data_IF_367272916031
#
_entry.id   IF_367272916031
#
_cell.length_a   1.000
_cell.length_b   1.000
_cell.length_c   1.000
_cell.angle_alpha   90.00
_cell.angle_beta   90.00
_cell.angle_gamma   90.00
#
_symmetry.space_group_name_H-M   'P 1'
#
loop_
_entity.id
_entity.type
_entity.pdbx_description
1 polymer ?
#
# COMPACT_ATOMS: atom_id res chain seq x y z
N UNK A 1 76.69 -39.24 7.35
CA UNK A 1 75.91 -37.94 7.75
C UNK A 1 74.43 -38.14 6.91
N UNK A 2 73.86 -38.47 7.69
CA UNK A 2 72.64 -38.86 7.32
C UNK A 2 71.28 -37.98 7.99
N UNK A 3 70.99 -36.44 7.15
CA UNK A 3 69.80 -35.30 7.73
C UNK A 3 68.26 -35.97 7.58
N UNK A 4 68.02 -35.84 8.59
CA UNK A 4 66.65 -36.54 8.66
C UNK A 4 65.71 -35.21 8.52
N UNK A 5 64.65 -35.19 7.05
CA UNK A 5 63.95 -34.05 6.77
C UNK A 5 62.75 -34.03 8.08
N UNK A 6 62.22 -33.27 8.77
CA UNK A 6 61.25 -33.34 9.79
C UNK A 6 59.94 -32.57 8.74
N UNK A 7 58.98 -33.23 8.62
CA UNK A 7 57.79 -32.49 7.39
C UNK A 7 56.81 -31.97 8.62
N UNK A 8 56.55 -30.92 9.05
CA UNK A 8 55.88 -30.42 9.91
C UNK A 8 54.06 -30.14 8.63
N UNK A 9 53.48 -30.87 9.42
CA UNK A 9 51.74 -31.08 8.80
C UNK A 9 51.18 -30.06 9.35
N UNK A 10 50.59 -28.92 8.49
CA UNK A 10 49.93 -28.10 8.96
C UNK A 10 47.88 -28.47 9.06
N UNK A 11 47.52 -28.73 9.76
CA UNK A 11 46.09 -29.32 9.94
C UNK A 11 45.22 -27.74 10.15
N UNK A 12 44.64 -27.31 8.81
CA UNK A 12 43.75 -26.39 8.61
C UNK A 12 42.60 -26.50 9.68
N UNK A 13 42.52 -25.24 10.31
CA UNK A 13 41.46 -25.27 11.88
C UNK A 13 40.17 -24.83 10.73
N UNK A 14 39.25 -25.73 11.41
CA UNK A 14 38.03 -25.33 10.70
C UNK A 14 36.87 -24.09 11.60
N UNK A 15 37.47 -23.04 11.44
CA UNK A 15 36.11 -22.20 11.77
C UNK A 15 34.89 -22.31 11.87
N UNK A 16 34.35 -22.79 12.78
CA UNK A 16 32.65 -23.11 13.07
C UNK A 16 31.61 -21.91 13.15
N UNK A 17 31.90 -21.33 12.03
CA UNK A 17 30.51 -19.91 11.76
C UNK A 17 29.62 -20.22 12.56
N UNK A 18 28.97 -20.47 14.27
CA UNK A 18 28.00 -20.24 14.74
C UNK A 18 26.95 -19.12 13.98
N UNK A 19 26.35 -19.59 12.95
CA UNK A 19 24.67 -18.92 12.74
C UNK A 19 24.27 -18.41 13.91
N UNK A 20 23.81 -17.28 14.40
CA UNK A 20 22.78 -16.83 15.34
C UNK A 20 21.70 -16.91 14.36
N UNK A 21 20.84 -17.73 15.17
CA UNK A 21 19.54 -18.02 15.09
C UNK A 21 18.95 -16.72 14.86
N UNK A 22 17.95 -16.67 13.69
CA UNK A 22 16.96 -15.57 13.94
C UNK A 22 16.40 -15.15 15.01
N UNK A 23 16.54 -14.39 15.14
CA UNK A 23 15.63 -13.51 16.70
C UNK A 23 14.14 -13.96 16.56
N UNK A 24 13.68 -14.94 17.59
CA UNK A 24 12.06 -15.00 17.45
C UNK A 24 11.84 -13.84 17.22
N UNK A 25 10.61 -13.50 16.16
CA UNK A 25 10.39 -12.14 16.05
C UNK A 25 8.81 -11.92 17.08
N UNK A 26 8.94 -10.97 17.66
CA UNK A 26 8.14 -10.82 19.09
C UNK A 26 6.94 -10.73 18.10
N UNK A 27 5.70 -10.98 19.27
CA UNK A 27 4.00 -11.05 18.59
C UNK A 27 3.77 -9.55 18.29
N UNK A 28 3.08 -9.67 16.70
CA UNK A 28 2.75 -8.47 16.25
C UNK A 28 1.57 -8.09 16.73
N UNK A 29 1.88 -6.75 18.00
CA UNK A 29 0.55 -6.40 18.84
C UNK A 29 0.74 -4.43 17.85
N UNK A 30 -0.21 -4.02 17.88
CA UNK A 30 -0.09 -2.92 17.75
C UNK A 30 -0.15 -2.04 18.81
N UNK A 31 -0.42 -0.74 18.59
CA UNK A 31 -0.12 0.18 19.97
C UNK A 31 -1.20 -0.19 21.30
N UNK A 32 -2.34 -0.57 20.99
CA UNK A 32 -3.64 -0.87 21.64
C UNK A 32 -3.67 -2.20 21.57
N UNK A 33 -4.80 -2.91 22.31
CA UNK A 33 -5.64 -4.12 22.08
C UNK A 33 -6.26 -4.07 20.97
N UNK A 34 -7.34 -2.82 20.59
CA UNK A 34 -7.66 -2.77 19.78
C UNK A 34 -6.93 -2.27 18.28
N UNK A 35 -5.92 -2.20 17.76
CA UNK A 35 -5.00 -1.55 17.16
C UNK A 35 -4.38 -3.13 17.10
N UNK A 36 -5.00 -3.95 15.59
CA UNK A 36 -4.65 -4.77 15.55
C UNK A 36 -3.77 -5.10 14.25
N UNK A 37 -2.56 -6.33 14.48
CA UNK A 37 -1.50 -6.59 13.62
C UNK A 37 -1.55 -8.40 13.46
N UNK A 38 -1.32 -8.70 12.08
CA UNK A 38 -1.25 -10.24 12.02
C UNK A 38 0.10 -10.29 11.42
N UNK A 39 1.08 -11.41 11.47
CA UNK A 39 2.45 -11.44 10.85
C UNK A 39 2.17 -11.79 9.66
N UNK A 40 2.97 -11.35 8.77
CA UNK A 40 3.22 -12.27 7.38
C UNK A 40 4.41 -12.03 7.21
N UNK A 41 5.05 -12.91 6.77
CA UNK A 41 6.63 -13.61 6.75
C UNK A 41 7.37 -12.97 8.26
N UNK A 42 7.99 -12.30 7.98
CA UNK A 42 8.55 -11.00 9.01
C UNK A 42 8.75 -10.05 9.10
N UNK A 43 7.53 -9.32 8.89
CA UNK A 43 6.50 -8.11 9.04
C UNK A 43 5.54 -8.63 9.95
N UNK A 44 5.20 -7.75 10.70
CA UNK A 44 3.52 -7.44 11.14
C UNK A 44 3.02 -6.10 10.54
N UNK A 45 1.63 -6.76 9.71
CA UNK A 45 0.85 -6.09 9.22
C UNK A 45 -0.50 -5.55 9.73
N UNK A 46 -0.87 -4.42 9.64
CA UNK A 46 -2.44 -4.11 10.43
C UNK A 46 -3.81 -5.24 9.41
N UNK A 47 -3.77 -5.67 9.97
CA UNK A 47 -5.14 -6.48 9.96
C UNK A 47 -6.23 -6.09 9.03
N UNK A 48 -6.98 -4.83 9.72
CA UNK A 48 -7.59 -3.65 8.82
C UNK A 48 -7.10 -3.17 7.85
N UNK A 49 -7.75 -2.39 6.93
CA UNK A 49 -7.74 -1.03 6.46
C UNK A 49 -6.89 -0.07 7.77
N UNK A 50 -6.55 0.85 7.59
CA UNK A 50 -6.04 1.90 8.83
C UNK A 50 -7.23 2.86 8.71
N UNK A 51 -7.61 3.47 10.14
CA UNK A 51 -8.30 4.72 10.15
C UNK A 51 -7.61 5.31 11.12
N UNK A 52 -7.90 6.39 11.10
CA UNK A 52 -7.17 7.75 11.68
C UNK A 52 -7.66 8.73 12.72
N UNK A 53 -7.38 8.57 13.84
CA UNK A 53 -7.87 9.70 15.05
C UNK A 53 -6.93 10.51 15.76
N UNK A 54 -7.51 10.71 16.58
CA UNK A 54 -7.28 12.79 16.89
C UNK A 54 -5.77 11.65 18.28
N UNK A 55 -6.03 10.21 19.13
CA UNK A 55 -5.57 9.78 20.13
C UNK A 55 -5.26 8.93 19.67
N UNK A 56 -3.78 8.18 20.05
CA UNK A 56 -3.35 7.50 19.80
C UNK A 56 -3.50 5.98 20.17
N UNK A 57 -4.29 5.99 21.03
CA UNK A 57 -5.17 4.66 21.65
C UNK A 57 -6.94 4.57 20.98
N UNK A 58 -6.72 5.19 19.59
CA UNK A 58 -8.09 4.97 19.14
C UNK A 58 -9.41 5.66 19.34
N UNK A 59 -9.20 6.61 20.82
CA UNK A 59 -10.26 7.38 20.96
C UNK A 59 -10.17 8.62 20.90
N UNK A 60 -10.97 8.95 21.15
CA UNK A 60 -10.96 11.37 20.64
C UNK A 60 -12.09 10.87 19.10
N UNK A 61 -11.71 11.69 18.31
CA UNK A 61 -12.11 11.76 17.02
C UNK A 61 -11.53 11.05 16.28
N UNK A 62 -12.03 9.82 15.69
CA UNK A 62 -11.84 9.54 14.14
C UNK A 62 -12.15 10.60 12.95
N UNK A 63 -11.18 10.17 12.02
CA UNK A 63 -10.99 11.25 10.70
C UNK A 63 -10.80 10.34 9.50
N UNK A 64 -11.29 11.08 8.30
CA UNK A 64 -12.36 11.38 8.19
C UNK A 64 -13.33 9.98 7.52
N UNK A 65 -14.47 10.00 7.23
CA UNK A 65 -15.20 8.69 6.91
C UNK A 65 -16.19 9.12 5.51
N UNK A 66 -16.37 10.16 5.59
CA UNK A 66 -17.04 10.91 4.43
C UNK A 66 -16.86 12.08 3.63
N UNK A 67 -15.43 12.56 4.03
CA UNK A 67 -15.26 14.21 3.08
C UNK A 67 -13.84 14.27 3.64
N UNK A 68 -13.32 15.01 3.24
CA UNK A 68 -11.84 15.81 3.45
C UNK A 68 -11.98 16.99 4.27
N UNK A 69 -11.83 16.21 5.21
CA UNK A 69 -12.04 16.43 6.81
C UNK A 69 -10.93 16.53 7.92
N UNK A 70 -10.15 16.54 7.34
CA UNK A 70 -8.27 16.61 8.55
C UNK A 70 -7.82 18.18 8.63
N UNK A 71 -7.85 18.00 9.99
CA UNK A 71 -7.56 19.48 10.63
C UNK A 71 -6.56 20.16 9.71
N UNK A 72 -6.62 21.35 9.76
CA UNK A 72 -5.51 22.28 9.19
C UNK A 72 -3.93 21.70 9.94
N UNK A 73 -4.00 21.02 11.11
CA UNK A 73 -2.69 21.19 11.80
C UNK A 73 -2.39 20.06 11.35
N UNK A 74 -3.21 19.18 10.55
CA UNK A 74 -2.28 17.56 9.50
C UNK A 74 -2.89 17.76 8.42
N UNK A 75 -1.88 18.86 7.40
CA UNK A 75 -1.94 19.41 6.37
C UNK A 75 -1.75 17.95 5.28
N UNK A 76 -2.03 18.32 3.74
CA UNK A 76 -2.05 17.52 2.93
C UNK A 76 -0.78 17.11 2.19
N UNK A 77 0.28 18.16 2.86
CA UNK A 77 1.93 17.76 1.76
C UNK A 77 2.30 16.81 3.88
N UNK A 78 1.01 16.56 4.16
CA UNK A 78 2.35 16.02 5.76
C UNK A 78 2.90 16.40 6.85
N UNK A 79 3.38 17.86 6.75
CA UNK A 79 3.51 18.76 7.76
C UNK A 79 3.22 19.41 8.49
N UNK A 80 2.83 18.27 9.33
CA UNK A 80 1.68 18.22 10.91
C UNK A 80 2.49 19.17 11.80
N UNK A 81 1.30 19.71 12.67
CA UNK A 81 1.67 20.52 13.82
C UNK A 81 1.18 19.94 15.25
N UNK A 82 -0.31 18.41 15.14
CA UNK A 82 -0.69 18.07 15.75
C UNK A 82 -0.71 16.59 15.66
N UNK A 83 -0.22 15.71 16.40
CA UNK A 83 -0.21 14.40 15.03
C UNK A 83 -1.97 13.73 15.19
N UNK A 84 -2.05 12.83 14.38
CA UNK A 84 -3.03 11.91 14.22
C UNK A 84 -2.72 10.52 14.18
N UNK A 85 -2.98 9.70 14.84
CA UNK A 85 -2.38 8.21 14.44
C UNK A 85 -3.28 7.58 13.92
N UNK A 86 -2.80 6.11 13.04
CA UNK A 86 -3.51 5.17 12.14
C UNK A 86 -3.73 4.08 13.16
N UNK A 87 -4.98 3.31 13.14
CA UNK A 87 -5.13 2.54 13.74
C UNK A 87 -5.56 1.05 12.57
N UNK A 88 -5.54 -0.06 13.19
CA UNK A 88 -5.89 -1.36 12.60
C UNK A 88 -7.69 -1.50 13.19
N UNK A 89 -8.10 -1.18 13.00
CA UNK A 89 -9.48 -1.50 13.80
C UNK A 89 -10.56 -1.87 12.96
N UNK A 90 -11.10 -3.07 13.82
CA UNK A 90 -12.34 -3.84 13.51
C UNK A 90 -13.74 -3.03 13.31
N UNK A 91 -14.42 -3.12 12.23
CA UNK A 91 -15.89 -2.45 11.98
C UNK A 91 -16.10 -1.07 12.00
N UNK A 92 -14.73 0.00 11.82
CA UNK A 92 -14.68 0.88 11.23
C UNK A 92 -14.20 0.92 10.22
N UNK A 93 -15.01 2.73 9.68
CA UNK A 93 -14.73 2.82 8.36
C UNK A 93 -13.10 3.40 7.97
N UNK A 94 -12.83 2.71 7.14
CA UNK A 94 -11.33 3.11 6.50
C UNK A 94 -11.30 4.64 6.65
N UNK A 95 -10.40 5.04 6.90
CA UNK A 95 -9.89 6.28 6.35
C UNK A 95 -9.91 6.55 4.61
N UNK A 96 -10.09 7.87 4.45
CA UNK A 96 -10.21 8.50 3.04
C UNK A 96 -9.77 9.39 2.79
N UNK A 97 -10.06 10.05 0.88
CA UNK A 97 -9.35 11.18 1.38
C UNK A 97 -8.52 12.18 1.90
N UNK A 98 -7.51 11.00 1.92
CA UNK A 98 -6.08 11.52 2.21
C UNK A 98 -5.15 11.58 1.33
N UNK A 99 -3.52 12.08 0.86
CA UNK A 99 -2.81 11.98 0.39
C UNK A 99 -1.85 10.96 1.12
N UNK A 100 -0.62 10.38 0.18
CA UNK A 100 0.29 9.66 0.46
C UNK A 100 1.18 9.97 2.06
N UNK A 101 1.04 11.16 1.69
CA UNK A 101 1.96 11.94 2.57
C UNK A 101 1.35 12.08 4.13
N UNK A 102 0.20 12.58 4.12
CA UNK A 102 -0.82 11.78 5.06
C UNK A 102 -0.81 10.62 5.64
N UNK A 103 -0.91 9.71 4.87
CA UNK A 103 -0.94 8.59 5.27
C UNK A 103 0.42 7.98 5.87
N UNK A 104 1.27 8.52 5.16
CA UNK A 104 3.00 8.44 5.29
C UNK A 104 3.14 8.72 6.60
N UNK A 105 2.60 9.81 7.34
CA UNK A 105 2.90 10.60 8.42
C UNK A 105 1.97 9.63 9.54
N UNK A 106 0.49 9.50 9.54
CA UNK A 106 0.01 8.66 10.73
C UNK A 106 0.55 7.37 10.78
N UNK A 107 0.78 6.58 9.95
CA UNK A 107 1.94 5.03 9.96
C UNK A 107 2.94 5.45 11.13
N UNK A 108 3.74 6.63 10.46
CA UNK A 108 4.71 6.99 11.28
C UNK A 108 4.52 7.42 12.69
N UNK A 109 3.34 8.55 13.04
CA UNK A 109 3.27 8.20 14.41
C UNK A 109 2.69 7.57 15.14
N UNK A 110 2.22 6.86 14.39
CA UNK A 110 2.09 5.15 15.20
C UNK A 110 2.99 4.55 15.35
N UNK A 111 4.08 4.90 15.31
CA UNK A 111 5.50 3.72 14.99
C UNK A 111 5.04 2.52 14.10
N UNK A 112 5.01 2.85 12.76
CA UNK A 112 4.65 1.86 11.80
C UNK A 112 5.22 2.93 10.58
N UNK A 113 4.86 1.77 9.41
CA UNK A 113 5.09 2.86 7.89
C UNK A 113 4.10 2.22 6.98
N UNK A 114 4.19 2.90 6.14
CA UNK A 114 3.52 2.21 4.85
C UNK A 114 3.80 1.18 4.76
N UNK A 115 3.09 -0.12 3.92
CA UNK A 115 3.97 -1.50 3.39
C UNK A 115 4.51 -1.16 2.20
N UNK A 116 5.46 -1.43 1.20
CA UNK A 116 5.90 -1.63 -0.08
C UNK A 116 4.96 -2.18 -0.56
N UNK A 117 5.27 -2.04 -1.62
CA UNK A 117 4.15 -2.88 -2.99
C UNK A 117 4.43 -4.13 -2.88
N UNK A 118 5.84 -4.74 -2.69
CA UNK A 118 5.96 -5.96 -2.86
C UNK A 118 5.42 -6.93 -0.93
N UNK A 119 5.71 -5.73 0.19
CA UNK A 119 5.16 -6.33 1.11
C UNK A 119 3.45 -6.48 1.21
N UNK A 120 3.16 -5.30 0.32
CA UNK A 120 1.40 -5.14 0.03
C UNK A 120 0.96 -6.66 -0.85
N UNK A 121 1.57 -7.26 -1.87
CA UNK A 121 1.70 -8.13 -2.87
C UNK A 121 1.91 -9.37 -1.81
N UNK A 122 2.58 -9.67 -0.98
CA UNK A 122 2.93 -10.77 -0.20
C UNK A 122 1.49 -11.11 1.20
N UNK A 123 1.20 -9.30 1.57
CA UNK A 123 0.14 -9.34 2.34
C UNK A 123 -1.20 -9.95 2.03
N UNK A 124 -1.45 -9.59 0.85
CA UNK A 124 -3.05 -9.92 -0.23
C UNK A 124 -2.74 -11.51 -0.64
N UNK A 125 -1.75 -11.98 -0.26
CA UNK A 125 -1.65 -13.68 -1.10
C UNK A 125 -2.85 -14.82 -0.61
N UNK A 126 -3.20 -14.99 -1.49
CA UNK A 126 -4.86 -15.88 -0.78
C UNK A 126 -6.08 -14.93 -0.40
N UNK A 127 -6.06 -13.68 -1.00
CA UNK A 127 -7.26 -13.09 -0.74
C UNK A 127 -7.86 -13.77 -1.96
N UNK A 128 -9.57 -14.20 -1.34
CA UNK A 128 -10.74 -14.46 -2.48
C UNK A 128 -10.43 -13.55 -3.25
N UNK A 129 -10.86 -13.78 -4.47
CA UNK A 129 -11.21 -12.29 -5.41
C UNK A 129 -12.87 -12.86 -6.32
N UNK A 130 -13.58 -12.31 -5.98
CA UNK A 130 -14.99 -12.57 -6.46
C UNK A 130 -15.41 -11.62 -7.72
N UNK A 131 -14.21 -10.42 -8.29
CA UNK A 131 -14.75 -10.04 -9.59
C UNK A 131 -16.06 -9.54 -9.29
N UNK A 132 -16.79 -9.45 -10.21
CA UNK A 132 -17.64 -8.22 -10.05
C UNK A 132 -18.91 -8.78 -8.94
N UNK A 133 -18.73 -10.16 -8.47
CA UNK A 133 -19.76 -10.27 -7.72
C UNK A 133 -19.47 -10.42 -6.31
N UNK A 134 -18.67 -9.27 -5.99
CA UNK A 134 -17.82 -8.55 -4.46
C UNK A 134 -18.90 -8.14 -3.82
N UNK A 135 -19.86 -8.69 -3.06
CA UNK A 135 -20.64 -8.19 -1.86
C UNK A 135 -20.67 -6.96 -0.97
N UNK A 136 -19.36 -7.53 -0.56
CA UNK A 136 -18.92 -7.02 0.45
C UNK A 136 -19.40 -7.48 2.17
N UNK A 137 -19.99 -8.06 2.23
CA UNK A 137 -21.10 -8.90 3.11
C UNK A 137 -20.29 -10.45 3.44
N UNK A 138 -20.22 -11.51 2.43
CA UNK A 138 -19.77 -12.55 2.03
C UNK A 138 -18.14 -12.60 1.66
N UNK A 139 -18.14 -12.01 0.63
CA UNK A 139 -17.27 -11.48 0.07
C UNK A 139 -16.72 -10.25 -0.19
N UNK A 140 -15.45 -10.17 -0.88
CA UNK A 140 -14.66 -8.78 -0.98
C UNK A 140 -15.28 -7.93 -1.62
N UNK A 141 -15.46 -6.27 -0.89
CA UNK A 141 -16.28 -5.40 -1.49
C UNK A 141 -15.45 -4.74 -2.72
N UNK A 142 -16.36 -5.30 -3.58
CA UNK A 142 -15.81 -5.08 -5.17
C UNK A 142 -16.96 -4.43 -6.07
N UNK A 143 -17.88 -4.47 -5.76
CA UNK A 143 -19.31 -4.28 -6.47
C UNK A 143 -20.34 -3.31 -5.73
N UNK A 144 -20.25 -2.85 -4.82
CA UNK A 144 -21.73 -2.02 -3.95
C UNK A 144 -21.21 -0.48 -4.37
N UNK A 145 -22.31 0.12 -2.88
CA UNK A 145 -21.98 2.05 -3.54
C UNK A 145 -21.43 2.60 -2.79
N UNK A 146 -19.95 1.67 -2.10
CA UNK A 146 -19.36 2.45 -0.90
C UNK A 146 -18.80 1.77 -0.37
N UNK A 147 -17.01 2.15 0.53
CA UNK A 147 -16.82 1.53 1.15
C UNK A 147 -18.03 1.29 3.07
N UNK A 148 -17.17 -0.21 2.98
CA UNK A 148 -18.12 -0.25 4.74
C UNK A 148 -17.23 -0.90 5.43
N UNK A 149 -17.34 -0.85 6.91
CA UNK A 149 -16.28 -0.99 7.91
C UNK A 149 -15.45 -2.08 7.61
N UNK A 150 -14.52 -1.64 8.27
CA UNK A 150 -13.32 -2.94 8.15
C UNK A 150 -13.35 -4.16 8.46
N UNK A 151 -13.15 -5.07 7.54
CA UNK A 151 -13.40 -6.67 8.52
C UNK A 151 -14.75 -6.85 8.43
N UNK A 152 -15.43 -5.95 7.45
CA UNK A 152 -17.35 -6.62 7.13
C UNK A 152 -17.15 -8.12 6.58
N UNK A 153 -16.49 -8.15 6.04
CA UNK A 153 -16.73 -9.46 5.08
C UNK A 153 -16.07 -10.54 5.52
N UNK A 154 -16.35 -11.15 6.31
CA UNK A 154 -15.85 -12.45 6.75
C UNK A 154 -14.84 -13.10 6.01
N UNK A 155 -15.29 -13.48 4.48
CA UNK A 155 -14.13 -14.36 3.48
C UNK A 155 -13.30 -13.60 2.84
N UNK A 156 -13.34 -12.66 3.26
CA UNK A 156 -12.47 -11.07 2.31
C UNK A 156 -11.35 -11.12 3.55
N UNK A 157 -10.44 -12.37 3.40
CA UNK A 157 -9.26 -12.59 4.04
C UNK A 157 -7.94 -13.14 3.12
N UNK A 158 -6.55 -12.70 3.48
CA UNK A 158 -5.48 -13.32 2.76
C UNK A 158 -5.02 -14.63 3.51
N UNK A 159 -4.22 -15.21 3.15
CA UNK A 159 -3.77 -16.76 3.84
C UNK A 159 -3.08 -16.10 5.35
N UNK A 160 -2.99 -14.85 5.23
CA UNK A 160 -2.20 -14.66 6.79
C UNK A 160 -3.34 -13.69 7.83
N UNK A 161 -4.40 -14.10 7.70
CA UNK A 161 -5.64 -13.32 8.07
C UNK A 161 -5.71 -12.00 8.16
N UNK A 162 -5.19 -11.83 7.05
CA UNK A 162 -5.27 -9.76 6.36
C UNK A 162 -6.63 -9.73 5.67
N UNK A 163 -7.44 -8.75 6.33
CA UNK A 163 -8.68 -8.30 6.01
C UNK A 163 -8.64 -7.24 4.86
N UNK A 164 -9.53 -7.45 4.11
CA UNK A 164 -10.10 -6.51 2.95
C UNK A 164 -9.04 -5.76 1.95
N UNK A 165 -8.06 -7.56 1.46
CA UNK A 165 -6.83 -6.64 0.89
C UNK A 165 -7.14 -7.00 -0.82
N UNK A 166 -8.79 -7.51 -0.90
CA UNK A 166 -9.23 -6.44 -2.04
C UNK A 166 -10.60 -5.97 -2.15
N UNK A 167 -10.68 -5.07 -3.08
CA UNK A 167 -11.99 -3.98 -2.77
C UNK A 167 -11.95 -3.20 -1.48
N UNK A 168 -13.16 -2.53 -0.96
CA UNK A 168 -12.97 -2.07 -0.41
C UNK A 168 -12.72 -0.30 -0.21
N UNK A 169 -11.50 -0.08 -0.08
CA UNK A 169 -10.56 1.19 -0.64
C UNK A 169 -9.24 0.65 -1.18
N UNK A 170 -8.76 1.48 -2.25
CA UNK A 170 -7.54 1.26 -2.43
C UNK A 170 -6.38 1.72 -1.49
N UNK A 171 -5.31 1.41 -1.44
CA UNK A 171 -4.30 1.39 -0.43
C UNK A 171 -2.94 2.15 -1.20
N UNK A 172 -2.82 3.27 0.04
CA UNK A 172 -1.47 3.90 -0.48
C UNK A 172 -0.50 2.87 0.01
N UNK A 173 0.77 2.53 -0.92
CA UNK A 173 1.86 1.98 -0.70
C UNK A 173 3.02 2.78 -0.45
N UNK A 174 4.31 2.36 0.04
CA UNK A 174 5.36 3.08 0.02
C UNK A 174 6.10 3.80 -1.09
N UNK A 175 5.87 2.90 -2.12
CA UNK A 175 6.56 3.04 -3.71
C UNK A 175 5.99 4.05 -4.24
N UNK A 176 7.06 5.00 -5.03
CA UNK A 176 6.31 5.92 -6.21
C UNK A 176 7.29 4.97 -7.48
N UNK A 177 6.18 5.34 -8.15
CA UNK A 177 6.80 5.19 -9.82
C UNK A 177 7.59 6.97 -10.43
N UNK A 178 8.74 6.74 -10.94
CA UNK A 178 9.18 7.76 -11.51
C UNK A 178 8.53 8.03 -12.75
N UNK A 179 8.39 8.44 -13.44
CA UNK A 179 7.56 8.90 -14.48
C UNK A 179 8.66 8.57 -16.06
N UNK A 180 8.74 8.31 -16.70
CA UNK A 180 9.46 7.66 -18.01
C UNK A 180 9.60 9.41 -18.77
N UNK A 181 10.71 9.74 -19.21
CA UNK A 181 10.91 10.77 -19.80
C UNK A 181 10.11 10.97 -21.14
N UNK A 182 9.62 11.91 -21.75
CA UNK A 182 9.00 11.97 -22.95
C UNK A 182 9.54 11.48 -24.08
N UNK A 183 9.34 10.87 -24.99
CA UNK A 183 9.93 10.34 -25.90
C UNK A 183 9.01 11.13 -27.15
N UNK A 184 9.54 11.85 -27.72
CA UNK A 184 8.80 13.27 -28.69
C UNK A 184 8.84 12.28 -29.98
N UNK A 185 8.58 10.82 -30.16
CA UNK A 185 8.51 10.47 -31.53
C UNK A 185 7.25 10.04 -31.61
N UNK A 186 6.32 9.96 -30.44
CA UNK A 186 4.96 9.08 -30.91
C UNK A 186 4.81 8.02 -31.02
N UNK A 187 5.67 6.84 -30.89
CA UNK A 187 5.92 5.56 -31.36
C UNK A 187 4.95 4.84 -30.24
N UNK A 188 4.05 3.97 -30.34
CA UNK A 188 2.88 3.04 -29.54
C UNK A 188 4.24 2.29 -28.89
N UNK A 189 4.81 2.57 -27.60
CA UNK A 189 5.76 1.90 -26.82
C UNK A 189 4.86 0.62 -26.57
N UNK A 190 4.39 -0.60 -26.77
CA UNK A 190 4.48 -1.32 -26.19
C UNK A 190 5.03 -1.96 -24.62
N UNK A 191 5.76 -0.83 -24.11
CA UNK A 191 7.03 -0.50 -23.17
C UNK A 191 6.21 -0.18 -21.58
N UNK A 192 5.92 -0.80 -20.84
CA UNK A 192 5.44 -0.66 -20.09
C UNK A 192 6.01 0.71 -19.40
N UNK A 193 5.45 1.81 -19.04
CA UNK A 193 6.36 3.12 -18.82
C UNK A 193 6.17 3.48 -17.26
N UNK A 194 6.81 3.68 -16.44
CA UNK A 194 5.93 4.03 -15.44
C UNK A 194 5.32 5.70 -15.35
N UNK A 195 4.52 5.36 -15.02
CA UNK A 195 3.72 6.82 -15.35
C UNK A 195 2.75 6.78 -16.70
N UNK A 196 2.92 5.98 -17.15
CA UNK A 196 2.02 6.49 -18.16
C UNK A 196 0.99 5.56 -18.46
N UNK A 197 -0.06 6.03 -18.37
CA UNK A 197 -1.97 5.37 -18.51
C UNK A 197 -1.63 4.70 -20.20
N UNK A 198 -1.87 3.97 -20.36
CA UNK A 198 -2.89 3.03 -21.02
C UNK A 198 -3.79 2.23 -20.82
N UNK A 199 -5.23 2.43 -21.66
CA UNK A 199 -6.56 1.74 -21.29
C UNK A 199 -6.39 0.22 -21.47
N UNK A 200 -5.51 -0.21 -21.71
CA UNK A 200 -5.36 -1.97 -21.39
C UNK A 200 -3.83 -2.25 -21.38
N UNK A 201 -3.65 -2.29 -20.29
CA UNK A 201 -2.51 -2.43 -19.50
C UNK A 201 -2.56 -4.31 -19.76
N UNK A 202 -1.71 -5.21 -19.26
CA UNK A 202 -1.57 -6.60 -18.81
C UNK A 202 -2.78 -6.66 -17.41
N UNK A 203 -3.41 -7.60 -18.45
CA UNK A 203 -4.20 -8.24 -17.05
C UNK A 203 -3.72 -9.27 -16.52
N UNK A 204 -3.83 -9.62 -14.96
CA UNK A 204 -3.46 -10.89 -14.52
C UNK A 204 -4.57 -11.77 -14.04
N UNK A 205 -5.60 -12.29 -15.29
CA UNK A 205 -6.54 -12.59 -15.00
C UNK A 205 -7.61 -11.73 -15.34
N UNK A 206 -8.64 -10.96 -14.52
CA UNK A 206 -9.34 -10.28 -14.51
C UNK A 206 -8.65 -8.55 -13.73
N UNK A 207 -7.64 -8.90 -13.26
CA UNK A 207 -7.52 -7.71 -12.27
C UNK A 207 -6.94 -6.12 -13.35
N UNK A 208 -7.10 -5.24 -13.24
CA UNK A 208 -6.79 -4.36 -13.38
C UNK A 208 -5.87 -3.83 -13.27
N UNK A 209 -4.51 -3.11 -14.04
CA UNK A 209 -3.41 -2.58 -14.23
C UNK A 209 -3.09 -1.30 -14.66
N UNK A 210 -3.11 -0.15 -13.85
CA UNK A 210 -3.52 1.19 -14.65
C UNK A 210 -2.10 1.55 -14.32
N UNK A 211 -1.26 2.33 -15.07
CA UNK A 211 0.06 3.00 -15.11
C UNK A 211 -0.71 4.70 -15.21
N UNK A 212 0.00 5.51 -15.29
CA UNK A 212 0.21 7.06 -15.70
C UNK A 212 -0.61 7.41 -17.04
N UNK A 213 -1.52 8.21 -17.22
CA UNK A 213 -2.30 8.49 -18.10
C UNK A 213 -2.02 10.34 -18.71
N UNK A 214 -1.51 10.48 -19.79
CA UNK A 214 -1.20 11.53 -20.04
C UNK A 214 -2.62 12.53 -20.45
N UNK A 215 -3.34 11.64 -20.71
CA UNK A 215 -4.59 12.47 -21.27
C UNK A 215 -5.81 13.08 -20.10
N UNK A 216 -5.07 11.96 -18.60
CA UNK A 216 -6.09 12.64 -17.59
C UNK A 216 -5.70 13.67 -17.04
N UNK A 217 -4.41 13.84 -17.32
CA UNK A 217 -3.51 15.05 -16.55
C UNK A 217 -3.65 16.32 -17.13
N UNK A 218 -4.34 16.18 -19.21
CA UNK A 218 -4.77 17.48 -19.12
C UNK A 218 -5.90 17.65 -19.10
N UNK A 219 -6.90 17.14 -18.28
CA UNK A 219 -8.51 17.22 -18.03
C UNK A 219 -8.53 17.65 -16.61
N UNK A 220 -7.19 17.69 -15.75
CA UNK A 220 -6.86 18.25 -14.19
C UNK A 220 -6.37 18.85 -14.14
N UNK A 221 -7.20 20.20 -14.09
CA UNK A 221 -6.88 21.41 -13.54
C UNK A 221 -5.64 21.84 -12.33
N UNK A 222 -6.01 20.63 -11.25
CA UNK A 222 -5.60 21.15 -10.09
C UNK A 222 -3.90 20.63 -9.97
N UNK A 223 -3.39 20.20 -10.92
CA UNK A 223 -1.87 20.26 -11.30
C UNK A 223 -1.21 21.38 -11.98
N UNK A 224 -1.67 22.59 -11.91
CA UNK A 224 -1.10 23.96 -12.56
C UNK A 224 -0.88 23.83 -13.47
N UNK A 225 -1.10 22.80 -14.75
CA UNK A 225 0.19 22.85 -16.09
C UNK A 225 -1.48 23.18 -17.31
N UNK A 226 -1.28 24.56 -17.31
CA UNK A 226 -2.23 25.01 -18.74
C UNK A 226 -1.00 24.59 -19.74
N UNK A 227 -1.59 23.61 -20.47
CA UNK A 227 -0.87 23.66 -21.79
C UNK A 227 0.04 22.07 -22.05
N UNK A 228 0.17 21.78 -22.97
CA UNK A 228 1.35 21.00 -23.47
C UNK A 228 2.79 20.73 -22.77
N UNK A 229 3.17 21.36 -22.26
CA UNK A 229 4.33 21.97 -21.30
C UNK A 229 4.65 21.11 -20.32
N UNK A 230 3.20 21.03 -19.69
CA UNK A 230 3.60 20.27 -18.30
C UNK A 230 3.51 18.71 -18.26
N UNK A 231 4.66 18.30 -18.26
CA UNK A 231 5.55 16.70 -18.56
C UNK A 231 5.11 16.37 -17.38
N UNK A 232 4.30 15.80 -16.94
CA UNK A 232 3.56 14.90 -15.48
C UNK A 232 4.26 14.01 -15.66
N UNK A 233 4.87 13.21 -16.89
CA UNK A 233 6.15 12.25 -16.78
C UNK A 233 7.44 12.11 -16.39
N UNK A 234 7.38 13.70 -15.99
CA UNK A 234 8.59 13.46 -14.73
C UNK A 234 8.40 13.77 -13.50
N UNK A 235 6.82 13.82 -13.39
CA UNK A 235 6.27 14.04 -11.68
C UNK A 235 5.89 12.19 -11.33
N UNK A 236 6.77 12.39 -9.84
CA UNK A 236 6.19 11.03 -9.37
C UNK A 236 4.99 10.59 -8.85
N UNK A 237 4.21 9.28 -9.37
CA UNK A 237 2.75 8.49 -8.93
C UNK A 237 3.29 8.03 -7.84
N UNK A 238 1.98 8.00 -6.58
CA UNK A 238 2.06 7.44 -5.78
C UNK A 238 1.67 5.91 -6.50
N UNK A 239 1.98 4.89 -5.57
CA UNK A 239 1.11 3.38 -6.25
C UNK A 239 0.48 3.34 -5.08
N UNK A 240 -1.41 2.89 -5.70
CA UNK A 240 -2.71 2.25 -4.97
C UNK A 240 -2.67 0.61 -5.28
N UNK A 241 -2.73 -0.12 -4.51
CA UNK A 241 -3.37 -1.55 -4.71
C UNK A 241 -4.58 -1.97 -3.62
N UNK A 242 -5.35 -2.93 -4.46
CA UNK A 242 -6.25 -3.52 -4.11
C UNK A 242 -7.65 -3.26 -5.04
N UNK A 243 -7.37 -2.46 -5.33
CA UNK A 243 -8.79 -1.80 -6.36
C UNK A 243 -9.92 -1.24 -5.04
N UNK A 244 -11.19 -0.91 -5.47
CA UNK A 244 -11.91 -0.40 -4.94
C UNK A 244 -13.56 -1.04 -4.52
N UNK A 245 -14.60 -0.23 -4.04
CA UNK A 245 -15.97 -1.18 -3.71
C UNK A 245 -16.76 -1.33 -4.78
N UNK A 246 -16.47 -0.66 -5.76
CA UNK A 246 -17.05 -0.73 -7.46
C UNK A 246 -15.67 -0.44 -8.74
N UNK A 247 -14.64 -1.07 -8.16
CA UNK A 247 -13.97 -1.99 -9.56
C UNK A 247 -14.25 -3.67 -10.54
N UNK A 248 -15.34 -4.02 -9.36
CA UNK A 248 -15.81 -5.12 -9.90
C UNK A 248 -14.59 -6.35 -10.53
N UNK A 249 -14.97 -6.68 -11.71
CA UNK A 249 -13.55 -7.35 -12.00
C UNK A 249 -12.26 -7.31 -12.18
N UNK A 250 -12.17 -5.78 -12.29
CA UNK A 250 -11.00 -4.80 -11.86
C UNK A 250 -9.93 -5.11 -10.66
N UNK A 251 -10.95 -4.93 -9.90
CA UNK A 251 -10.62 -5.20 -8.65
C UNK A 251 -9.77 -6.26 -8.14
N UNK A 252 -9.05 -6.64 -7.30
CA UNK A 252 -7.95 -7.75 -7.07
C UNK A 252 -6.92 -7.64 -6.83
N UNK A 253 -6.22 -8.85 -6.15
CA UNK A 253 -4.58 -9.07 -5.71
C UNK A 253 -3.36 -8.43 -6.64
N UNK A 254 -3.45 -8.49 -8.01
CA UNK A 254 -2.48 -7.97 -8.29
C UNK A 254 -3.07 -6.74 -9.47
N UNK A 255 -4.35 -5.91 -8.74
CA UNK A 255 -4.79 -4.58 -9.01
C UNK A 255 -3.86 -3.43 -9.14
N UNK A 256 -2.98 -2.84 -9.26
CA UNK A 256 -2.22 -1.76 -9.21
C UNK A 256 -2.92 -0.36 -9.91
N UNK A 257 -2.81 0.43 -9.19
CA UNK A 257 -2.89 1.67 -10.10
C UNK A 257 -1.82 2.98 -9.63
N UNK A 258 -1.14 3.29 -10.57
CA UNK A 258 0.11 4.31 -10.49
C UNK A 258 -0.15 5.57 -11.08
N UNK A 259 -1.12 6.12 -11.16
CA UNK A 259 -1.36 7.26 -12.01
C UNK A 259 -1.40 8.39 -11.45
N UNK A 260 -2.09 8.32 -10.08
CA UNK A 260 -1.87 9.36 -9.47
C UNK A 260 -0.77 10.03 -8.14
N UNK A 261 -0.68 11.28 -8.57
CA UNK A 261 0.29 12.05 -7.56
C UNK A 261 0.03 11.47 -5.88
N UNK A 262 1.52 11.79 -5.39
CA UNK A 262 1.41 11.52 -3.78
C UNK A 262 0.41 12.66 -3.44
N UNK A 263 0.10 13.76 -4.08
CA UNK A 263 -0.87 14.69 -3.01
C UNK A 263 -2.41 14.01 -3.91
N UNK A 264 -2.20 13.81 -4.46
CA UNK A 264 -4.29 13.32 -4.57
C UNK A 264 -4.94 12.89 -3.58
N UNK A 265 -6.24 13.47 -3.72
CA UNK A 265 -6.98 13.12 -2.59
C UNK A 265 -8.24 12.48 -3.30
N UNK A 266 -8.53 11.68 -2.80
CA UNK A 266 -9.86 10.98 -3.91
C UNK A 266 -10.70 10.32 -2.60
N UNK A 267 -12.17 9.77 -2.76
CA UNK A 267 -12.96 8.92 -1.83
C UNK A 267 -12.44 7.69 -1.70
N UNK A 268 -11.94 6.67 -3.00
CA UNK A 268 -11.39 5.72 -2.52
C UNK A 268 -10.26 5.18 -2.01
N UNK A 269 -9.46 6.21 -1.83
CA UNK A 269 -8.34 5.68 -1.38
C UNK A 269 -7.99 5.84 -0.31
N UNK A 270 -7.52 4.60 0.50
CA UNK A 270 -7.22 4.73 1.90
C UNK A 270 -5.48 4.32 2.27
N UNK A 271 -5.56 4.00 3.60
CA UNK A 271 -4.14 3.01 3.45
C UNK A 271 -3.98 1.81 4.58
N UNK A 272 -2.79 0.98 4.68
CA UNK A 272 -2.66 0.25 5.94
C UNK A 272 -1.01 0.42 6.27
N UNK A 273 -0.74 0.23 7.49
CA UNK A 273 0.63 0.27 7.81
C UNK A 273 1.58 -1.21 8.33
N UNK A 274 2.32 -1.58 8.42
CA UNK A 274 3.33 -2.25 8.64
C UNK A 274 4.30 -2.10 9.64
N UNK A 275 5.16 -2.87 10.21
CA UNK A 275 6.10 -2.32 11.25
C UNK A 275 7.39 -3.99 10.96
#
# INVERSE_FOLDING_TARGET
MRRALVVLALTPAVALVLGTAPAVAGSCRGNTPEDIMVRVGPLCVDKYEASVWSNRNGTGTQYPQDAPRYPETFPVNGNWTVPLYALSKRGVYPARFLTWFQAQQACALSGKRLLTNAEWQMAAAGTPDPGADGDGTTTCNTNTVGPLPTGSSPNCRSRWGVADMVGNVQEWVADWTQGAGFSPSGGALNEWRPGRYTTSIDKYGEDSFYGFNEAFHQEAPQMGGEGDDFRLDSLPAAIKRGGLWSGGAGDGVFTMFAGHPPSSLDNGTGFRCAR
#
